data_IF_259846157750
#
_entry.id   IF_259846157750
#
_cell.length_a   1.000
_cell.length_b   1.000
_cell.length_c   1.000
_cell.angle_alpha   90.00
_cell.angle_beta   90.00
_cell.angle_gamma   90.00
#
_symmetry.space_group_name_H-M   'P 1'
#
loop_
_entity.id
_entity.type
_entity.pdbx_description
1 polymer ?
#
# COMPACT_ATOMS: atom_id res chain seq x y z
N UNK A 1 -8.68 -9.77 -18.21
CA UNK A 1 -9.42 -8.89 -18.57
C UNK A 1 -9.22 -7.89 -18.13
N UNK A 2 -9.02 -6.47 -18.80
CA UNK A 2 -9.27 -5.19 -17.78
C UNK A 2 -9.84 -4.28 -18.31
N UNK A 3 -10.26 -3.70 -16.95
CA UNK A 3 -11.94 -3.07 -16.43
C UNK A 3 -11.73 -1.27 -16.30
N UNK A 4 -11.96 -0.52 -16.37
CA UNK A 4 -11.90 0.65 -15.99
C UNK A 4 -13.47 1.04 -15.27
N UNK A 5 -13.33 1.34 -13.72
CA UNK A 5 -14.42 1.12 -13.33
C UNK A 5 -14.08 2.30 -12.18
N UNK A 6 -15.68 2.97 -11.84
CA UNK A 6 -15.54 3.80 -10.21
C UNK A 6 -16.34 3.50 -9.43
N UNK A 7 -15.59 4.24 -8.46
CA UNK A 7 -16.04 3.42 -6.82
C UNK A 7 -15.25 3.44 -5.76
N UNK A 8 -15.84 3.40 -4.58
CA UNK A 8 -14.60 3.08 -3.35
C UNK A 8 -13.69 1.98 -4.04
N UNK A 9 -12.64 1.95 -3.98
CA UNK A 9 -11.48 0.47 -4.18
C UNK A 9 -11.58 -0.50 -2.84
N UNK A 10 -11.48 -0.06 -1.69
CA UNK A 10 -11.58 -0.96 -0.77
C UNK A 10 -12.79 -1.89 -0.44
N UNK A 11 -14.19 -1.19 -1.56
CA UNK A 11 -15.40 -2.47 -1.03
C UNK A 11 -15.17 -3.20 -2.27
N UNK A 12 -13.85 -3.38 -4.17
CA UNK A 12 -13.86 -4.14 -4.57
C UNK A 12 -13.97 -5.72 -4.21
N UNK A 13 -15.12 -6.29 -4.91
CA UNK A 13 -15.16 -7.39 -4.36
C UNK A 13 -13.94 -8.00 -5.62
N UNK A 14 -12.96 -8.45 -4.87
CA UNK A 14 -11.16 -9.13 -5.23
C UNK A 14 -10.78 -10.01 -4.18
N UNK A 15 -9.86 -10.67 -4.60
CA UNK A 15 -8.75 -11.44 -3.90
C UNK A 15 -7.40 -9.94 -3.65
N UNK A 16 -6.72 -9.29 -4.10
CA UNK A 16 -6.37 -8.33 -3.61
C UNK A 16 -7.00 -6.87 -4.12
N UNK A 17 -6.30 -5.91 -2.96
CA UNK A 17 -6.06 -4.50 -3.07
C UNK A 17 -4.44 -3.72 -2.87
N UNK A 18 -4.73 -3.41 -4.02
CA UNK A 18 -2.90 -2.43 -3.95
C UNK A 18 -3.04 -1.10 -3.40
N UNK A 19 -2.50 -1.14 -2.21
CA UNK A 19 -2.09 -0.18 -1.66
C UNK A 19 -1.37 0.90 -2.05
N UNK A 20 -0.90 2.38 -2.97
CA UNK A 20 0.21 2.95 -2.51
C UNK A 20 1.07 3.51 -1.68
N UNK A 21 1.92 3.01 -1.26
CA UNK A 21 2.56 3.69 -0.43
C UNK A 21 3.88 4.25 -0.26
N UNK A 22 4.77 4.57 0.71
CA UNK A 22 6.06 5.26 0.87
C UNK A 22 6.78 4.47 1.55
N UNK A 23 8.12 4.39 1.51
CA UNK A 23 9.11 3.55 2.26
C UNK A 23 9.09 3.91 3.62
N UNK A 24 8.60 5.17 4.40
CA UNK A 24 9.16 5.90 5.64
C UNK A 24 8.28 5.54 6.68
N UNK A 25 7.00 4.87 6.43
CA UNK A 25 5.90 3.86 7.02
C UNK A 25 5.15 5.07 7.76
N UNK A 26 4.32 5.69 6.80
CA UNK A 26 3.44 6.77 6.90
C UNK A 26 2.29 6.45 5.97
N UNK A 27 0.86 6.62 6.59
CA UNK A 27 -0.08 6.87 5.70
C UNK A 27 -1.00 7.66 5.92
N UNK A 28 -0.75 8.89 6.01
CA UNK A 28 -1.34 10.33 6.62
C UNK A 28 -2.31 10.64 5.81
N UNK A 29 -2.80 10.77 4.45
CA UNK A 29 -3.63 10.77 3.43
C UNK A 29 -4.04 10.26 2.36
N UNK A 30 -5.16 10.57 1.71
CA UNK A 30 -5.58 10.08 0.51
C UNK A 30 -6.13 8.91 0.64
N UNK A 31 -5.44 7.88 -0.82
CA UNK A 31 -5.97 6.22 -0.52
C UNK A 31 -5.31 5.39 0.65
N UNK A 32 -4.14 5.56 0.82
CA UNK A 32 -3.60 5.32 2.37
C UNK A 32 -4.02 5.37 3.37
N UNK A 33 -4.22 6.67 3.48
CA UNK A 33 -5.63 7.00 4.74
C UNK A 33 -6.23 6.22 4.68
N UNK A 34 -7.14 5.99 3.70
CA UNK A 34 -8.29 5.27 3.74
C UNK A 34 -7.80 3.39 4.12
N UNK A 35 -6.80 2.97 3.79
CA UNK A 35 -6.41 1.79 4.02
C UNK A 35 -5.81 1.45 5.11
N UNK A 36 -5.59 2.58 5.81
CA UNK A 36 -5.18 2.81 7.37
C UNK A 36 -6.24 1.93 8.18
N UNK A 37 -7.43 3.21 7.97
CA UNK A 37 -8.43 3.05 8.81
C UNK A 37 -9.54 1.65 8.22
N UNK A 38 -9.42 1.26 7.47
CA UNK A 38 -10.33 0.23 6.56
C UNK A 38 -9.30 -1.21 7.21
N UNK A 39 -7.71 -1.39 7.27
CA UNK A 39 -6.83 -2.41 7.33
C UNK A 39 -5.88 -1.69 8.41
N UNK A 40 -6.31 -1.65 9.73
CA UNK A 40 -5.37 -1.40 10.86
C UNK A 40 -4.03 -2.16 11.10
N UNK A 41 -4.12 -3.66 10.66
CA UNK A 41 -3.57 -4.82 10.72
C UNK A 41 -2.14 -4.69 10.00
N UNK A 42 -2.61 -4.60 8.56
CA UNK A 42 -1.85 -4.17 7.44
C UNK A 42 -0.94 -2.97 8.02
N UNK A 43 -1.60 -1.79 8.55
CA UNK A 43 -0.72 -0.93 8.42
C UNK A 43 0.02 -0.85 9.59
N UNK A 44 -0.40 -1.50 10.84
CA UNK A 44 0.76 -1.84 12.03
C UNK A 44 1.72 -2.75 11.11
N UNK A 45 1.54 -3.99 10.87
CA UNK A 45 2.90 -4.95 9.74
C UNK A 45 3.38 -3.88 8.83
N UNK A 46 2.98 -2.81 8.03
CA UNK A 46 3.61 -2.32 6.89
C UNK A 46 4.71 -1.21 8.04
N UNK A 47 4.09 -0.81 8.90
CA UNK A 47 5.30 0.34 9.73
C UNK A 47 6.54 -0.42 10.20
N UNK A 48 5.87 -1.80 10.82
CA UNK A 48 7.23 -2.45 11.26
C UNK A 48 8.26 -3.19 9.97
N UNK A 49 7.78 -3.23 9.13
CA UNK A 49 8.24 -3.69 7.79
C UNK A 49 9.18 -2.43 7.37
N UNK A 50 8.46 -1.14 7.16
CA UNK A 50 9.37 -0.28 7.21
C UNK A 50 10.43 0.26 8.01
N UNK A 51 10.42 0.37 8.87
CA UNK A 51 11.65 0.40 10.54
C UNK A 51 12.47 -1.00 9.92
N UNK A 52 12.27 -1.93 9.62
CA UNK A 52 12.93 -3.38 9.38
C UNK A 52 13.97 -2.72 8.16
N UNK A 53 13.38 -1.88 7.55
CA UNK A 53 14.27 -1.61 6.10
C UNK A 53 13.46 -2.59 4.84
N UNK A 54 12.30 -3.32 5.46
CA UNK A 54 12.47 -4.32 4.31
C UNK A 54 11.15 -4.20 3.24
N UNK A 55 10.41 -2.59 3.17
CA UNK A 55 10.21 -2.23 2.00
C UNK A 55 10.93 -1.33 1.75
N UNK A 56 11.31 -1.79 -0.19
CA UNK A 56 12.32 -0.73 -0.98
C UNK A 56 11.10 0.03 -2.19
N UNK A 57 12.00 1.23 -2.77
CA UNK A 57 11.18 1.34 -3.72
C UNK A 57 10.90 0.36 -4.79
N UNK A 58 10.10 0.43 -5.81
CA UNK A 58 9.20 -0.52 -6.41
C UNK A 58 9.02 -1.91 -6.10
N UNK A 59 8.93 -2.17 -4.62
CA UNK A 59 8.94 -3.31 -4.00
C UNK A 59 7.35 -3.53 -3.78
N UNK A 60 6.68 -4.71 -3.47
CA UNK A 60 5.28 -5.59 -2.94
C UNK A 60 5.19 -5.52 -1.72
N UNK A 61 4.78 -5.55 -0.41
CA UNK A 61 4.96 -5.60 0.92
C UNK A 61 3.56 -6.18 0.86
N UNK A 62 3.16 -7.95 0.93
CA UNK A 62 1.97 -8.43 1.18
C UNK A 62 1.60 -8.52 2.65
N UNK A 63 -0.13 -8.10 2.91
CA UNK A 63 -0.25 -8.38 4.17
C UNK A 63 -1.91 -8.98 3.81
N UNK A 64 -1.89 -10.09 4.61
CA UNK A 64 -3.72 -10.53 4.35
C UNK A 64 -4.40 -9.98 5.78
N UNK A 65 -5.47 -9.38 5.69
CA UNK A 65 -6.42 -8.77 6.66
C UNK A 65 -7.48 -8.86 5.86
N UNK A 66 -9.06 -9.29 6.89
CA UNK A 66 -10.27 -8.99 6.83
C UNK A 66 -10.23 -10.29 4.88
N UNK A 67 -9.66 -11.02 4.67
CA UNK A 67 -10.18 -11.94 3.89
C UNK A 67 -9.46 -11.67 2.64
N UNK A 68 -8.38 -10.47 2.17
CA UNK A 68 -8.01 -9.92 1.55
C UNK A 68 -6.78 -9.77 1.73
N UNK A 69 -6.10 -9.68 0.62
CA UNK A 69 -4.01 -9.20 0.20
C UNK A 69 -4.46 -7.54 0.06
N UNK A 70 -3.90 -7.71 0.84
CA UNK A 70 -2.94 -6.22 0.89
C UNK A 70 -1.56 -5.83 -0.08
N UNK A 71 -1.65 -5.31 -0.62
CA UNK A 71 -0.30 -5.03 -1.56
C UNK A 71 -0.24 -3.82 -1.35
N UNK A 72 1.29 -3.66 -0.66
CA UNK A 72 1.70 -2.20 -0.56
C UNK A 72 2.81 -1.91 -1.23
N UNK A 73 2.64 -1.45 -2.36
CA UNK A 73 3.27 -1.03 -3.42
C UNK A 73 3.71 0.32 -3.35
N UNK A 74 5.31 0.02 -2.81
CA UNK A 74 6.11 1.54 -2.82
C UNK A 74 5.70 2.08 -3.85
N UNK A 75 5.44 3.74 -3.85
CA UNK A 75 5.65 4.51 -4.96
C UNK A 75 6.79 5.94 -4.83
N UNK A 76 7.04 5.51 -4.06
CA UNK A 76 8.31 7.01 -4.12
C UNK A 76 9.14 6.63 -5.10
N UNK A 77 8.42 7.82 -5.81
CA UNK A 77 9.28 8.21 -6.94
C UNK A 77 10.17 8.98 -6.91
N UNK A 78 10.62 9.58 -5.57
CA UNK A 78 12.46 10.02 -5.44
C UNK A 78 13.64 9.03 -5.96
N UNK A 79 13.24 8.08 -5.78
CA UNK A 79 14.25 7.08 -6.62
C UNK A 79 14.12 7.20 -7.99
N UNK A 80 13.54 7.67 -8.56
CA UNK A 80 13.58 7.46 -10.36
C UNK A 80 14.24 9.19 -10.74
N UNK A 81 14.13 10.21 -10.20
CA UNK A 81 15.30 11.38 -10.36
C UNK A 81 16.51 11.18 -9.61
N UNK A 82 17.47 10.31 -10.05
CA UNK A 82 18.94 10.79 -9.52
C UNK A 82 19.17 12.37 -9.65
N UNK A 83 20.03 13.02 -8.26
CA UNK A 83 20.46 14.27 -8.64
C UNK A 83 20.88 14.66 -10.00
N UNK A 84 20.31 15.97 -10.71
CA UNK A 84 20.59 16.69 -11.44
C UNK A 84 20.54 17.86 -11.16
#
# INVERSE_FOLDING_TARGET
MIRYVRGNILEADVEALVNPVNCVGTMGKGLAFAFKESYPANFAVYVLACQAGKIKPGSVYPVFERGKWIMNFDVDVDVYEPHV
#
